data_IF_250437736032
#
_entry.id   IF_250437736032
#
_cell.length_a   1.000
_cell.length_b   1.000
_cell.length_c   1.000
_cell.angle_alpha   90.00
_cell.angle_beta   90.00
_cell.angle_gamma   90.00
#
_symmetry.space_group_name_H-M   'P 1'
#
loop_
_entity.id
_entity.type
_entity.pdbx_description
1 polymer ?
#
# COMPACT_ATOMS: atom_id res chain seq x y z
N UNK A 1 -15.19 0.61 -3.43
CA UNK A 1 -14.92 -1.00 -2.69
C UNK A 1 -13.53 -0.71 -3.07
N UNK A 2 -12.94 -0.20 -1.33
CA UNK A 2 -11.68 0.05 -1.09
C UNK A 2 -11.09 -1.57 -0.32
N UNK A 3 -9.42 -1.72 -0.72
CA UNK A 3 -8.95 -2.76 -0.55
C UNK A 3 -8.17 -2.49 0.82
N UNK A 4 -8.00 -2.38 1.61
CA UNK A 4 -7.08 -2.66 2.76
C UNK A 4 -5.48 -3.39 3.25
N UNK A 5 -4.72 -3.28 2.99
CA UNK A 5 -3.45 -4.01 2.88
C UNK A 5 -2.27 -3.45 3.69
N UNK A 6 -2.00 -4.78 4.85
CA UNK A 6 -0.71 -3.81 5.63
C UNK A 6 0.47 -4.54 5.66
N UNK A 7 1.48 -4.10 4.96
CA UNK A 7 2.74 -4.51 4.81
C UNK A 7 3.57 -4.75 3.16
N UNK A 8 1.62 -4.84 2.52
CA UNK A 8 2.19 -5.52 0.88
C UNK A 8 1.14 -4.83 0.02
N UNK A 9 2.23 -4.45 -0.66
CA UNK A 9 1.90 -3.82 -2.06
C UNK A 9 2.13 -4.34 -3.45
N UNK A 10 1.14 -4.54 -3.77
CA UNK A 10 1.18 -5.51 -5.55
C UNK A 10 1.03 -4.48 -6.57
N UNK A 11 1.47 -4.93 -7.62
CA UNK A 11 2.01 -3.49 -8.96
C UNK A 11 2.17 -4.35 -9.99
N UNK A 12 1.42 -3.85 -11.65
CA UNK A 12 1.85 -4.28 -12.65
C UNK A 12 2.87 -3.81 -12.79
N UNK A 13 3.96 -4.59 -13.73
CA UNK A 13 4.85 -4.00 -14.32
C UNK A 13 4.53 -3.42 -15.58
N UNK A 14 5.40 -2.74 -15.89
CA UNK A 14 5.23 -2.11 -17.59
C UNK A 14 3.78 -0.51 -17.34
N UNK A 15 3.58 -0.62 -16.26
CA UNK A 15 2.49 0.25 -16.07
C UNK A 15 2.87 1.64 -15.46
N UNK A 16 2.28 2.70 -15.27
CA UNK A 16 2.75 4.51 -14.61
C UNK A 16 1.93 3.90 -13.43
N UNK A 17 2.64 3.81 -11.66
CA UNK A 17 2.02 4.03 -10.77
C UNK A 17 2.05 5.26 -9.76
N UNK A 18 0.83 5.53 -9.95
CA UNK A 18 0.92 6.53 -8.61
C UNK A 18 0.50 6.61 -6.99
N UNK A 19 1.32 6.57 -6.08
CA UNK A 19 1.16 6.64 -4.60
C UNK A 19 0.90 8.06 -4.12
N UNK A 20 -0.47 7.81 -3.37
CA UNK A 20 -0.71 9.41 -2.59
C UNK A 20 0.03 8.61 -0.95
N UNK A 21 1.23 9.06 -0.59
CA UNK A 21 1.69 9.22 0.19
C UNK A 21 1.32 10.03 1.39
N UNK A 22 1.15 9.33 2.02
CA UNK A 22 0.67 10.35 4.40
C UNK A 22 1.12 9.29 4.92
N UNK A 23 1.75 10.45 5.89
CA UNK A 23 2.09 9.64 7.34
C UNK A 23 1.05 9.79 8.32
N UNK A 24 0.46 9.29 9.26
CA UNK A 24 -0.21 9.34 10.15
C UNK A 24 0.06 9.82 11.76
N UNK A 25 1.73 10.07 11.89
CA UNK A 25 2.37 9.98 12.89
C UNK A 25 3.40 10.93 13.03
N UNK A 26 4.34 10.57 12.71
CA UNK A 26 5.67 11.12 12.57
C UNK A 26 6.73 11.13 11.25
N UNK A 27 7.48 11.58 11.03
CA UNK A 27 7.81 11.64 9.64
C UNK A 27 8.49 10.31 9.38
N UNK A 28 8.37 9.85 8.14
CA UNK A 28 8.85 8.27 7.81
C UNK A 28 9.66 8.57 6.01
N UNK A 29 9.66 7.91 5.95
CA UNK A 29 10.48 7.52 4.32
C UNK A 29 10.07 6.92 3.57
N UNK A 30 9.25 6.46 3.08
CA UNK A 30 9.16 5.46 1.36
C UNK A 30 10.34 5.39 0.91
N UNK A 31 11.10 4.10 0.64
CA UNK A 31 11.97 3.53 0.11
C UNK A 31 11.80 2.28 -0.68
N UNK A 32 11.93 2.61 -1.92
CA UNK A 32 12.04 1.69 -2.80
C UNK A 32 13.42 1.34 -3.15
N UNK A 33 14.33 0.69 -2.70
CA UNK A 33 15.49 0.37 -3.39
C UNK A 33 15.93 0.55 -5.01
N UNK A 34 15.17 -0.61 -4.95
CA UNK A 34 15.47 -1.62 -6.45
C UNK A 34 15.05 -0.52 -7.60
N UNK A 35 14.09 0.02 -7.33
CA UNK A 35 13.89 1.41 -8.68
C UNK A 35 14.39 2.78 -8.43
N UNK A 36 14.79 2.89 -7.04
CA UNK A 36 15.94 4.22 -6.35
C UNK A 36 14.75 5.38 -6.07
N UNK A 37 13.20 5.27 -5.88
CA UNK A 37 12.47 5.95 -5.47
C UNK A 37 12.80 6.15 -3.97
N UNK A 38 12.89 7.26 -3.38
CA UNK A 38 13.00 7.66 -2.47
C UNK A 38 11.86 8.61 -2.17
N UNK A 39 10.58 8.87 -0.91
CA UNK A 39 10.02 10.01 -0.77
C UNK A 39 9.91 9.91 0.67
N UNK A 40 9.81 11.57 1.37
CA UNK A 40 9.35 11.27 3.07
C UNK A 40 8.12 11.16 3.07
N UNK A 41 7.48 10.78 4.25
CA UNK A 41 5.99 11.19 4.45
C UNK A 41 5.55 11.82 5.42
N UNK A 42 5.62 13.00 5.23
CA UNK A 42 5.24 14.11 5.92
C UNK A 42 3.90 14.16 6.48
N UNK A 43 4.05 14.30 8.24
CA UNK A 43 2.16 14.48 8.64
C UNK A 43 1.77 16.01 8.32
N UNK A 44 0.32 15.55 7.91
CA UNK A 44 -0.39 16.61 6.99
C UNK A 44 -0.20 16.88 5.88
N UNK A 45 0.62 16.20 5.31
CA UNK A 45 0.84 16.19 3.44
C UNK A 45 0.10 14.81 2.73
N UNK A 46 -0.48 15.32 1.53
CA UNK A 46 -0.38 14.21 0.93
C UNK A 46 0.45 14.37 -0.31
N UNK A 47 1.40 13.52 -0.69
CA UNK A 47 2.43 13.87 -1.60
C UNK A 47 2.96 12.27 -2.77
N UNK A 48 2.67 12.97 -4.01
CA UNK A 48 2.38 11.67 -4.92
C UNK A 48 3.84 11.23 -4.78
N UNK A 49 3.63 9.75 -5.49
CA UNK A 49 4.98 9.50 -6.05
C UNK A 49 4.74 8.63 -7.11
N UNK A 50 5.81 8.85 -8.38
CA UNK A 50 5.45 7.91 -9.47
C UNK A 50 6.53 6.92 -9.42
N UNK A 51 6.37 6.19 -10.02
CA UNK A 51 7.17 5.14 -10.51
C UNK A 51 6.91 4.23 -11.85
N UNK A 52 7.56 3.64 -11.96
CA UNK A 52 7.47 2.34 -13.46
C UNK A 52 8.12 1.18 -13.00
N UNK A 53 7.69 0.20 -12.58
CA UNK A 53 8.42 -1.56 -12.48
C UNK A 53 8.53 -1.90 -13.73
N UNK A 54 9.89 -1.80 -13.74
CA UNK A 54 9.97 -3.31 -15.16
C UNK A 54 10.78 -4.18 -15.07
N UNK A 55 10.44 -5.35 -14.15
CA UNK A 55 11.28 -5.97 -13.92
C UNK A 55 10.17 -6.70 -12.76
N UNK A 56 9.83 -7.82 -12.94
CA UNK A 56 8.65 -9.19 -12.16
C UNK A 56 9.58 -9.63 -11.05
N UNK A 57 9.28 -9.74 -10.16
CA UNK A 57 9.91 -9.61 -8.60
C UNK A 57 9.29 -9.23 -7.19
N UNK A 58 9.81 -9.94 -6.33
CA UNK A 58 9.17 -9.17 -4.44
C UNK A 58 10.12 -8.74 -4.11
N UNK A 59 10.26 -7.28 -3.49
CA UNK A 59 11.28 -6.37 -3.27
C UNK A 59 10.56 -5.61 -2.36
N UNK A 60 11.90 -5.56 -1.16
CA UNK A 60 11.83 -4.84 0.09
C UNK A 60 11.29 -3.19 -0.42
N UNK A 61 10.34 -2.76 0.71
CA UNK A 61 9.72 -1.36 0.62
C UNK A 61 10.10 -0.93 2.16
N UNK A 62 11.25 -0.41 2.57
CA UNK A 62 11.88 0.31 3.66
C UNK A 62 11.70 1.50 3.92
N UNK A 63 11.37 1.81 5.42
CA UNK A 63 11.64 3.02 5.90
C UNK A 63 12.87 3.67 5.94
N UNK A 64 13.16 5.06 5.34
CA UNK A 64 14.58 5.66 4.90
C UNK A 64 14.86 6.64 6.00
N UNK A 65 13.99 6.89 6.57
CA UNK A 65 14.14 8.29 7.73
C UNK A 65 13.72 7.37 9.46
N UNK A 66 14.68 8.07 10.34
CA UNK A 66 14.60 7.40 11.59
C UNK A 66 13.30 7.50 11.91
N UNK A 67 12.26 7.50 12.15
CA UNK A 67 10.83 7.10 12.80
C UNK A 67 10.28 6.81 14.09
N UNK A 68 11.68 6.78 14.79
CA UNK A 68 11.67 5.99 16.14
C UNK A 68 12.13 4.64 16.46
N UNK A 69 11.92 3.88 17.72
CA UNK A 69 12.65 2.31 18.00
C UNK A 69 12.65 1.88 17.30
N UNK A 70 10.79 1.43 16.50
CA UNK A 70 10.71 0.34 15.45
C UNK A 70 10.86 0.62 14.42
N UNK A 71 11.86 2.08 14.18
CA UNK A 71 12.60 1.57 12.93
C UNK A 71 13.24 1.12 11.99
N UNK A 72 14.38 0.29 12.50
CA UNK A 72 14.98 -0.83 12.05
C UNK A 72 14.07 -2.10 11.87
N UNK A 73 12.47 -2.26 11.83
CA UNK A 73 12.01 -3.41 11.51
C UNK A 73 10.46 -3.06 10.87
N UNK A 74 10.43 -1.49 10.36
CA UNK A 74 9.61 -1.01 9.19
C UNK A 74 9.83 -1.43 8.06
N UNK A 75 9.89 -2.21 7.61
CA UNK A 75 9.84 -3.11 6.06
C UNK A 75 8.22 -3.85 5.77
N UNK A 76 7.93 -2.98 4.52
CA UNK A 76 7.09 -4.00 3.53
C UNK A 76 7.33 -4.98 2.81
N UNK A 77 6.94 -5.23 1.48
CA UNK A 77 7.02 -5.69 0.68
C UNK A 77 6.16 -5.04 -0.95
N UNK A 78 7.28 -5.27 -1.51
CA UNK A 78 6.30 -4.76 -3.22
C UNK A 78 6.60 -5.98 -3.98
N UNK A 79 5.68 -6.47 -4.83
CA UNK A 79 5.76 -7.55 -5.54
C UNK A 79 5.31 -7.09 -6.91
N UNK A 80 6.13 -6.89 -7.76
CA UNK A 80 5.93 -6.22 -9.35
C UNK A 80 5.27 -8.08 -9.87
N UNK A 81 4.51 -7.67 -10.64
CA UNK A 81 3.59 -8.83 -11.62
C UNK A 81 3.28 -8.54 -12.35
N UNK A 82 3.62 -9.26 -13.70
CA UNK A 82 2.06 -9.08 -14.86
C UNK A 82 0.83 -8.64 -14.45
N UNK A 83 0.37 -8.44 -15.40
CA UNK A 83 -1.18 -7.49 -15.33
C UNK A 83 -2.16 -8.76 -15.33
N UNK A 84 -1.73 -9.45 -15.88
CA UNK A 84 -2.85 -10.89 -15.52
C UNK A 84 -2.54 -11.22 -14.47
N UNK A 85 -1.51 -11.70 -13.64
CA UNK A 85 -1.13 -12.02 -11.63
C UNK A 85 -1.76 -11.01 -11.31
N UNK A 86 -1.53 -9.95 -11.58
CA UNK A 86 -2.35 -8.40 -10.61
C UNK A 86 -3.61 -8.42 -10.57
N UNK A 87 -4.44 -9.03 -11.66
CA UNK A 87 -5.52 -8.54 -11.69
C UNK A 87 -6.13 -10.20 -11.13
N UNK A 88 -5.86 -11.10 -11.24
CA UNK A 88 -6.22 -12.32 -10.57
C UNK A 88 -5.91 -12.72 -9.09
N UNK A 89 -5.09 -11.53 -8.93
CA UNK A 89 -4.65 -11.09 -6.94
C UNK A 89 -5.79 -10.54 -6.83
N UNK A 90 -5.92 -9.05 -7.53
CA UNK A 90 -6.73 -8.58 -6.95
C UNK A 90 -8.37 -8.92 -6.53
N UNK A 91 -8.76 -9.45 -7.66
CA UNK A 91 -10.02 -10.22 -7.39
C UNK A 91 -10.15 -11.38 -6.69
N UNK A 92 -9.34 -11.63 -6.40
CA UNK A 92 -8.89 -13.08 -5.46
C UNK A 92 -8.95 -12.27 -3.41
N UNK A 93 -8.27 -10.59 -3.81
CA UNK A 93 -8.05 -9.70 -2.36
C UNK A 93 -9.60 -9.32 -1.91
N UNK A 94 -10.08 -8.79 -2.85
CA UNK A 94 -11.61 -8.64 -2.79
C UNK A 94 -12.75 -9.66 -1.93
N UNK A 95 -12.53 -10.78 -2.88
CA UNK A 95 -13.47 -11.49 -1.92
C UNK A 95 -12.78 -12.11 -0.91
N UNK A 96 -11.71 -12.43 -0.39
CA UNK A 96 -11.09 -12.62 1.01
C UNK A 96 -12.01 -11.54 2.07
N UNK A 97 -11.46 -10.21 1.60
CA UNK A 97 -11.69 -8.97 2.88
C UNK A 97 -13.74 -8.89 2.87
N UNK A 98 -14.44 -9.05 1.60
CA UNK A 98 -15.55 -8.83 1.67
C UNK A 98 -16.10 -10.15 2.23
N UNK A 99 -15.60 -11.77 2.18
CA UNK A 99 -15.68 -12.35 3.12
C UNK A 99 -15.26 -12.22 4.71
N UNK A 100 -14.67 -11.50 4.79
CA UNK A 100 -13.83 -11.29 6.57
C UNK A 100 -14.88 -9.80 7.39
N UNK A 101 -15.31 -8.89 6.64
CA UNK A 101 -16.36 -8.00 6.95
C UNK A 101 -17.26 -8.70 7.34
N UNK A 102 -17.58 -8.33 9.08
CA UNK A 102 -18.89 -8.25 9.59
C UNK A 102 -20.05 -7.64 8.78
N UNK A 103 -21.07 -8.68 8.32
CA UNK A 103 -22.16 -8.02 7.95
C UNK A 103 -22.80 -6.72 8.75
N UNK A 104 -22.69 -5.52 8.14
CA UNK A 104 -23.12 -4.65 8.99
C UNK A 104 -24.42 -5.02 8.61
N UNK A 105 -25.11 -5.43 9.59
CA UNK A 105 -26.79 -5.34 9.67
C UNK A 105 -27.15 -3.86 9.46
N UNK A 106 -28.33 -3.60 8.34
CA UNK A 106 -28.34 -2.71 7.77
C UNK A 106 -29.25 -1.76 8.49
N UNK A 107 -29.97 -2.39 9.94
CA UNK A 107 -30.55 -2.18 10.82
C UNK A 107 -30.33 -0.94 11.85
N UNK A 108 -29.12 -0.17 11.63
CA UNK A 108 -28.21 0.39 12.73
C UNK A 108 -28.21 1.76 12.52
N UNK A 109 -28.25 2.33 10.85
CA UNK A 109 -28.50 3.49 10.43
C UNK A 109 -29.84 4.05 10.61
N UNK A 110 -30.90 3.47 10.49
CA UNK A 110 -32.65 3.91 11.13
C UNK A 110 -32.00 4.36 11.96
N UNK A 111 -31.51 4.43 13.14
CA UNK A 111 -32.23 4.77 14.72
C UNK A 111 -31.01 6.47 14.85
N UNK A 112 -30.58 6.57 14.20
CA UNK A 112 -30.40 8.15 13.93
C UNK A 112 -30.81 9.23 12.96
N UNK A 113 -32.19 9.12 13.31
CA UNK A 113 -33.19 10.41 13.25
C UNK A 113 -34.04 11.06 14.19
#
# INVERSE_FOLDING_TARGET
DDLFLTNDLHVPVDEDVLIQLKSMDVLHSFFLPHVRIKQDAVPGMKIPVWFKARQEGAFDIVCAELCGWGHYKMKGRVTYESRAKFDAWLERKYSEQEETQPQTDTADVALAR
#
